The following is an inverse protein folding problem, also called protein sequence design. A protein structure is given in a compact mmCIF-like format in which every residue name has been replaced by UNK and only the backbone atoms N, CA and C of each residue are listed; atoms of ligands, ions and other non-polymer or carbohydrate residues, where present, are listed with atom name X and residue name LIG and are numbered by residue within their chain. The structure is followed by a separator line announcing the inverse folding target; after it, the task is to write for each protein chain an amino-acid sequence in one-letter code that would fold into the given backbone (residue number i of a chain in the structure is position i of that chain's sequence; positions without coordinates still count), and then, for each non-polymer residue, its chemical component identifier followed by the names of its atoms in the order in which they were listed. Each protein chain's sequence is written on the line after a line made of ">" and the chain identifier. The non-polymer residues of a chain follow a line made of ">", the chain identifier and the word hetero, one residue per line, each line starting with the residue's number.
data_IF_659896207152
#
_entry.id   IF_659896207152
#
_cell.length_a   1.000
_cell.length_b   1.000
_cell.length_c   1.000
_cell.angle_alpha   90.00
_cell.angle_beta   90.00
_cell.angle_gamma   90.00
#
_symmetry.space_group_name_H-M   'P 1'
#
loop_
_entity.id
_entity.type
_entity.pdbx_description
1 polymer ?
#
# COMPACT_ATOMS: atom_id res chain seq x y z
N UNK A 1 -8.89 9.02 19.17
CA UNK A 1 -9.58 9.89 19.23
C UNK A 1 -10.87 10.12 17.93
N UNK A 2 -12.09 10.30 17.93
CA UNK A 2 -12.71 10.45 16.85
C UNK A 2 -13.58 11.55 17.20
N UNK A 3 -13.43 12.47 16.59
CA UNK A 3 -14.05 13.97 16.57
C UNK A 3 -15.24 13.96 15.51
N UNK A 4 -16.15 14.63 16.09
CA UNK A 4 -17.54 14.49 15.20
C UNK A 4 -17.81 16.06 15.40
N UNK A 5 -17.41 17.19 14.16
CA UNK A 5 -17.68 18.22 14.04
C UNK A 5 -19.01 18.22 14.42
N UNK A 6 -19.31 19.61 15.19
CA UNK A 6 -20.78 19.69 15.50
C UNK A 6 -21.44 20.32 14.14
N UNK A 7 -22.67 20.23 14.16
CA UNK A 7 -23.31 20.39 13.20
C UNK A 7 -24.33 21.80 13.05
N UNK A 8 -23.60 23.12 12.92
CA UNK A 8 -24.33 24.19 12.86
C UNK A 8 -25.48 23.98 11.58
N UNK A 9 -26.34 24.31 12.66
CA UNK A 9 -27.79 24.61 11.71
C UNK A 9 -28.20 26.15 12.16
N UNK A 10 -27.94 26.80 10.96
CA UNK A 10 -28.48 28.25 11.00
C UNK A 10 -30.06 28.22 10.99
N UNK A 11 -30.53 28.54 11.71
CA UNK A 11 -32.33 28.50 11.84
C UNK A 11 -32.17 30.12 11.16
N UNK A 12 -32.86 30.46 9.45
CA UNK A 12 -32.57 31.17 8.76
C UNK A 12 -33.13 32.76 9.03
N UNK A 13 -33.94 32.95 10.04
CA UNK A 13 -34.74 34.12 10.62
C UNK A 13 -34.40 34.88 11.22
N UNK A 14 -33.99 34.43 12.47
CA UNK A 14 -33.34 35.36 13.77
C UNK A 14 -31.74 35.99 13.47
N UNK A 15 -31.33 37.11 12.70
CA UNK A 15 -30.06 37.90 12.42
C UNK A 15 -30.15 38.32 13.88
N UNK A 16 -30.51 38.40 15.07
CA UNK A 16 -30.15 39.48 16.35
C UNK A 16 -29.58 38.16 17.65
N UNK A 17 -30.27 36.84 17.51
CA UNK A 17 -29.81 36.04 18.06
C UNK A 17 -28.87 35.38 18.81
N UNK A 18 -27.93 35.80 19.78
CA UNK A 18 -26.91 34.80 19.75
C UNK A 18 -26.98 33.27 19.44
N UNK A 19 -26.24 32.66 18.53
CA UNK A 19 -26.10 31.01 18.28
C UNK A 19 -26.11 30.20 19.51
N UNK A 20 -26.85 29.99 20.16
CA UNK A 20 -26.81 29.45 21.18
C UNK A 20 -26.55 27.69 20.73
N UNK A 21 -25.46 27.62 20.67
CA UNK A 21 -24.00 26.24 20.16
C UNK A 21 -24.80 25.01 20.96
N UNK A 22 -25.82 24.48 21.55
CA UNK A 22 -26.08 23.43 21.64
C UNK A 22 -24.82 22.37 21.29
N UNK A 23 -23.66 22.31 22.33
CA UNK A 23 -22.66 21.31 22.09
C UNK A 23 -23.10 19.81 22.60
N UNK A 24 -24.24 19.20 21.42
CA UNK A 24 -24.52 18.09 21.74
C UNK A 24 -23.95 16.98 22.87
N UNK A 25 -24.49 16.83 23.86
CA UNK A 25 -23.44 16.09 25.34
C UNK A 25 -22.72 15.06 24.66
N UNK A 26 -22.07 14.67 25.62
CA UNK A 26 -20.56 13.56 25.21
C UNK A 26 -21.58 12.35 24.64
N UNK A 27 -20.62 12.08 23.21
CA UNK A 27 -21.17 10.84 22.54
C UNK A 27 -21.52 9.83 23.74
N UNK A 28 -23.16 9.58 22.70
CA UNK A 28 -23.66 8.49 23.13
C UNK A 28 -23.26 6.81 22.45
N UNK A 29 -23.40 5.99 23.43
CA UNK A 29 -23.07 4.65 23.35
C UNK A 29 -22.81 3.78 21.48
N UNK A 30 -23.94 4.86 21.00
CA UNK A 30 -24.04 4.14 19.51
C UNK A 30 -23.44 5.37 18.65
N UNK A 31 -22.37 6.57 18.87
CA UNK A 31 -22.10 6.55 18.38
C UNK A 31 -20.46 6.00 17.99
N UNK A 32 -19.78 5.05 19.04
CA UNK A 32 -19.30 3.90 18.79
C UNK A 32 -19.54 2.37 18.26
N UNK A 33 -20.67 2.05 18.60
CA UNK A 33 -20.63 1.51 17.69
C UNK A 33 -21.24 1.36 16.18
N UNK A 34 -21.75 2.65 15.86
CA UNK A 34 -21.42 3.58 14.88
C UNK A 34 -20.36 3.35 13.83
N UNK A 35 -19.24 3.78 14.35
CA UNK A 35 -18.46 3.95 13.84
C UNK A 35 -17.43 2.32 13.85
N UNK A 36 -18.03 1.34 14.65
CA UNK A 36 -17.05 -0.08 14.52
C UNK A 36 -17.80 -0.58 13.77
N UNK A 37 -19.12 -0.43 13.09
CA UNK A 37 -19.49 -0.41 11.59
C UNK A 37 -18.97 -0.40 10.78
N UNK A 38 -18.93 0.48 10.63
CA UNK A 38 -18.17 1.22 9.44
C UNK A 38 -16.61 1.03 9.62
N UNK A 39 -15.62 0.55 10.49
CA UNK A 39 -14.72 -0.03 10.44
C UNK A 39 -14.53 -1.19 9.89
N UNK A 40 -15.75 -2.00 10.51
CA UNK A 40 -15.71 -3.59 10.41
C UNK A 40 -16.26 -4.05 8.39
N UNK A 41 -17.23 -2.74 7.91
CA UNK A 41 -17.50 -2.78 6.62
C UNK A 41 -16.23 -2.60 5.58
N UNK A 42 -15.10 -1.72 6.09
CA UNK A 42 -14.18 -1.14 5.60
C UNK A 42 -13.26 -2.61 5.64
N UNK A 43 -12.98 -3.03 6.29
CA UNK A 43 -12.02 -4.26 6.57
C UNK A 43 -12.97 -5.60 6.33
N UNK A 44 -13.73 -5.78 6.08
CA UNK A 44 -14.46 -6.66 5.13
C UNK A 44 -14.21 -6.30 3.97
N UNK A 45 -14.56 -5.17 3.24
CA UNK A 45 -14.36 -4.69 1.60
C UNK A 45 -12.52 -4.99 1.56
N UNK A 46 -11.81 -5.02 2.24
CA UNK A 46 -10.09 -5.07 1.76
C UNK A 46 -10.32 -6.71 1.95
N UNK A 47 -10.87 -7.27 3.22
CA UNK A 47 -10.83 -8.87 3.49
C UNK A 47 -11.24 -9.66 1.99
N UNK A 48 -12.18 -8.70 1.66
CA UNK A 48 -13.27 -9.19 0.08
C UNK A 48 -11.97 -9.00 -1.30
N UNK A 49 -11.15 -8.25 -1.09
CA UNK A 49 -10.43 -7.73 -2.29
C UNK A 49 -9.02 -8.88 -2.47
N UNK A 50 -8.36 -8.52 -1.08
CA UNK A 50 -7.64 -9.60 -0.67
C UNK A 50 -7.82 -11.03 -0.93
N UNK A 51 -9.06 -11.69 -0.88
CA UNK A 51 -9.63 -12.99 -0.82
C UNK A 51 -9.69 -13.08 -2.77
N UNK A 52 -10.01 -12.41 -2.92
CA UNK A 52 -10.43 -12.03 -4.51
C UNK A 52 -8.62 -12.14 -5.23
N UNK A 53 -7.69 -11.04 -4.91
CA UNK A 53 -6.31 -11.88 -5.27
C UNK A 53 -5.98 -12.66 -4.76
N UNK A 54 -5.76 -13.18 -3.79
CA UNK A 54 -5.44 -14.73 -3.67
C UNK A 54 -6.10 -15.91 -4.53
N UNK A 55 -6.93 -15.92 -4.93
CA UNK A 55 -8.01 -16.66 -5.91
C UNK A 55 -7.34 -16.26 -7.44
N UNK A 56 -6.95 -14.91 -7.59
CA UNK A 56 -6.09 -14.87 -8.91
C UNK A 56 -5.00 -15.53 -8.88
N UNK A 57 -4.03 -15.07 -7.96
CA UNK A 57 -2.69 -16.29 -7.45
C UNK A 57 -2.89 -17.48 -8.07
N UNK A 58 -3.67 -18.37 -7.59
CA UNK A 58 -4.24 -19.16 -7.50
C UNK A 58 -4.67 -20.08 -9.41
N UNK A 59 -4.87 -18.67 -10.52
CA UNK A 59 -5.05 -19.15 -11.18
C UNK A 59 -3.13 -18.49 -12.05
N UNK A 60 -2.70 -18.27 -11.06
CA UNK A 60 -1.42 -18.03 -11.97
C UNK A 60 -1.04 -15.80 -12.31
N UNK A 61 -1.66 -15.59 -11.61
CA UNK A 61 -2.04 -13.96 -11.80
C UNK A 61 -1.68 -13.22 -10.60
N UNK A 62 -0.86 -12.36 -10.50
CA UNK A 62 0.55 -12.37 -11.81
C UNK A 62 1.16 -13.81 -11.27
N UNK A 63 2.14 -14.13 -12.26
CA UNK A 63 3.16 -15.43 -12.56
C UNK A 63 4.05 -15.66 -11.41
N UNK A 64 4.02 -14.64 -10.26
CA UNK A 64 5.08 -14.67 -9.53
C UNK A 64 4.23 -14.73 -8.19
N UNK A 65 3.24 -15.09 -8.35
CA UNK A 65 2.51 -14.47 -6.87
C UNK A 65 3.30 -16.00 -5.79
N UNK A 66 3.02 -15.35 -4.89
CA UNK A 66 4.10 -15.63 -3.66
C UNK A 66 2.97 -16.26 -2.68
N UNK A 67 2.47 -17.94 -2.81
CA UNK A 67 1.30 -17.84 -2.00
C UNK A 67 2.15 -18.70 -0.44
N UNK A 68 1.29 -18.28 1.05
CA UNK A 68 1.88 -18.76 1.54
C UNK A 68 1.84 -20.16 1.60
N UNK A 69 2.75 -20.58 2.31
CA UNK A 69 3.52 -22.40 2.77
C UNK A 69 2.40 -22.36 4.33
N UNK A 70 2.76 -21.64 4.86
CA UNK A 70 2.31 -21.73 6.23
C UNK A 70 0.90 -20.65 6.99
N UNK A 71 0.10 -21.48 7.74
CA UNK A 71 -0.83 -20.20 8.56
C UNK A 71 -0.33 -19.30 9.06
N UNK A 72 0.23 -19.26 9.55
CA UNK A 72 1.21 -17.92 10.57
C UNK A 72 1.37 -16.98 9.66
N UNK A 73 1.86 -17.30 8.46
CA UNK A 73 2.64 -16.03 7.52
C UNK A 73 0.82 -15.60 7.03
N UNK A 74 -0.11 -16.56 6.47
CA UNK A 74 -1.29 -15.86 6.62
C UNK A 74 -1.93 -15.01 7.31
N UNK A 75 -1.65 -15.34 8.92
CA UNK A 75 -1.80 -14.51 10.45
C UNK A 75 -1.50 -13.25 9.68
N UNK A 76 0.01 -13.25 9.49
CA UNK A 76 0.68 -12.21 9.62
C UNK A 76 0.21 -11.11 8.30
N UNK A 77 0.07 -11.33 7.50
CA UNK A 77 -0.34 -10.90 6.71
C UNK A 77 -1.46 -10.13 6.49
N UNK A 78 -2.89 -10.62 7.69
CA UNK A 78 -3.83 -10.20 7.73
C UNK A 78 -3.86 -9.29 8.75
N UNK A 79 -2.93 -9.73 9.69
CA UNK A 79 -2.50 -8.46 10.85
C UNK A 79 -1.89 -7.32 10.57
N UNK A 80 -0.97 -6.85 9.03
CA UNK A 80 -0.56 -6.27 8.60
C UNK A 80 -1.72 -5.76 8.17
N UNK A 81 -2.51 -6.48 6.90
CA UNK A 81 -3.76 -5.58 6.61
C UNK A 81 -4.79 -5.09 7.24
N UNK A 82 -4.55 -5.54 8.87
CA UNK A 82 -5.81 -5.27 9.25
C UNK A 82 -5.37 -3.39 9.99
N UNK A 83 -4.26 -3.44 10.17
CA UNK A 83 -3.12 -2.42 10.87
C UNK A 83 -3.02 -1.34 10.05
N UNK A 84 -2.18 -1.79 8.71
CA UNK A 84 -2.54 -0.36 7.26
C UNK A 84 -4.07 -0.34 7.04
N UNK A 85 -4.71 -1.32 6.86
CA UNK A 85 -6.61 -0.72 6.08
C UNK A 85 -7.23 -0.14 7.15
N UNK A 86 -6.99 -0.07 8.53
CA UNK A 86 -7.68 1.01 9.80
C UNK A 86 -7.41 2.08 9.80
N UNK A 87 -5.39 1.95 9.36
CA UNK A 87 -4.84 3.34 9.65
C UNK A 87 -5.07 4.50 8.50
N UNK A 88 -5.51 3.46 7.19
CA UNK A 88 -5.84 4.17 6.17
C UNK A 88 -6.88 5.00 6.09
N UNK A 89 -7.83 3.94 6.72
CA UNK A 89 -9.48 4.60 7.06
C UNK A 89 -9.88 5.57 8.33
N UNK A 90 -8.92 5.44 9.03
CA UNK A 90 -8.17 6.64 10.14
C UNK A 90 -8.44 8.05 9.32
N UNK A 91 -7.07 7.72 8.60
CA UNK A 91 -6.32 9.37 7.91
C UNK A 91 -7.38 9.68 6.68
N UNK A 92 -8.47 8.83 6.18
CA UNK A 92 -8.62 9.13 4.75
C UNK A 92 -10.32 9.42 5.14
N UNK A 93 -10.50 9.64 6.62
CA UNK A 93 -11.54 9.99 7.77
C UNK A 93 -12.87 8.91 6.71
N UNK A 94 -12.53 7.54 6.25
CA UNK A 94 -13.40 6.63 5.59
C UNK A 94 -14.44 6.47 7.17
N UNK A 95 -13.65 6.09 8.41
CA UNK A 95 -14.91 6.12 9.14
C UNK A 95 -15.59 7.35 9.97
N UNK A 96 -15.72 8.24 9.51
CA UNK A 96 -16.30 9.58 9.68
C UNK A 96 -17.93 9.29 8.69
N UNK A 97 -19.00 9.29 9.18
CA UNK A 97 -20.42 9.06 8.69
C UNK A 97 -20.68 9.61 7.32
N UNK A 98 -20.65 11.08 7.25
CA UNK A 98 -20.65 11.72 6.00
C UNK A 98 -19.66 11.16 4.67
N UNK A 99 -18.46 10.77 4.87
CA UNK A 99 -17.51 10.54 3.83
C UNK A 99 -18.00 8.75 3.61
N UNK A 100 -18.25 7.93 4.60
CA UNK A 100 -18.59 6.53 4.49
C UNK A 100 -19.46 6.63 3.32
N UNK A 101 -20.90 7.34 4.18
CA UNK A 101 -21.74 7.37 3.14
C UNK A 101 -21.90 7.34 1.61
N UNK A 102 -20.82 8.40 1.26
CA UNK A 102 -20.45 9.07 0.34
C UNK A 102 -20.05 8.02 -0.55
N UNK A 103 -18.59 7.56 -0.18
CA UNK A 103 -18.13 6.19 -0.62
C UNK A 103 -18.75 4.91 -1.31
N UNK A 104 -19.57 4.66 0.07
CA UNK A 104 -21.08 3.48 -0.34
C UNK A 104 -22.13 4.22 -1.76
N UNK A 105 -22.15 4.91 -1.57
CA UNK A 105 -23.12 5.47 -2.56
C UNK A 105 -22.01 5.18 -3.86
N UNK A 106 -20.76 5.37 -4.03
CA UNK A 106 -19.96 6.27 -5.23
C UNK A 106 -20.02 4.38 -5.50
N UNK A 107 -20.93 3.68 -6.17
CA UNK A 107 -20.87 1.87 -6.19
C UNK A 107 -19.10 2.25 -7.48
N UNK A 108 -19.08 2.89 -7.94
CA UNK A 108 -17.51 2.91 -9.02
C UNK A 108 -16.15 2.77 -8.17
N UNK A 109 -16.45 3.13 -6.85
CA UNK A 109 -15.06 3.01 -5.69
C UNK A 109 -14.32 1.86 -5.60
N UNK A 110 -15.72 0.85 -5.28
CA UNK A 110 -15.36 -0.46 -5.30
C UNK A 110 -14.66 -1.14 -6.32
N UNK A 111 -15.36 -0.64 -7.47
CA UNK A 111 -15.03 -1.34 -8.93
C UNK A 111 -13.95 -0.95 -9.13
N UNK A 112 -13.49 0.17 -8.84
CA UNK A 112 -12.00 0.63 -9.25
C UNK A 112 -10.50 -0.17 -8.52
N UNK A 113 -11.17 -0.51 -6.92
CA UNK A 113 -9.75 -1.10 -6.34
C UNK A 113 -10.25 -2.93 -7.46
N UNK A 114 -11.20 -3.16 -7.51
CA UNK A 114 -10.56 -4.23 -8.16
C UNK A 114 -10.10 -4.43 -9.41
N UNK A 115 -11.02 -3.02 -10.26
CA UNK A 115 -10.58 -3.10 -11.58
C UNK A 115 -8.36 -2.67 -11.52
N UNK A 116 -8.67 -1.95 -10.80
CA UNK A 116 -6.58 -1.62 -10.30
C UNK A 116 -5.99 -2.91 -9.76
N UNK A 117 -6.72 -3.64 -9.36
CA UNK A 117 -5.70 -4.90 -9.11
C UNK A 117 -5.74 -5.65 -10.12
N UNK A 118 -6.40 -6.22 -11.04
CA UNK A 118 -6.53 -6.97 -11.84
C UNK A 118 -5.76 -5.98 -13.25
N UNK A 119 -5.68 -4.90 -13.50
CA UNK A 119 -4.91 -4.21 -14.57
C UNK A 119 -3.31 -4.51 -13.64
N UNK A 120 -3.23 -4.13 -12.32
CA UNK A 120 -1.39 -4.15 -11.66
C UNK A 120 -1.00 -5.41 -11.98
N UNK A 121 -2.07 -6.90 -11.80
CA UNK A 121 -1.81 -8.18 -12.12
C UNK A 121 -0.97 -8.40 -13.38
N UNK A 122 -2.04 -7.51 -14.45
CA UNK A 122 -1.91 -8.11 -15.74
C UNK A 122 -0.62 -7.61 -16.54
N UNK A 123 -0.42 -5.94 -15.73
CA UNK A 123 0.89 -5.47 -16.31
C UNK A 123 2.00 -6.19 -16.11
N UNK A 124 2.09 -6.98 -14.64
CA UNK A 124 3.16 -7.65 -13.62
C UNK A 124 3.40 -9.04 -14.94
N UNK A 125 2.29 -9.22 -15.94
CA UNK A 125 2.61 -10.54 -16.66
C UNK A 125 3.69 -9.95 -17.64
N UNK A 126 3.63 -8.61 -17.74
CA UNK A 126 4.37 -8.45 -19.20
C UNK A 126 6.08 -8.03 -19.05
N UNK A 127 6.83 -8.78 -19.63
CA UNK A 127 8.16 -9.18 -20.15
C UNK A 127 8.78 -7.78 -19.14
N UNK A 128 8.27 -6.52 -20.13
CA UNK A 128 8.91 -5.16 -19.54
C UNK A 128 8.68 -5.04 -18.24
N UNK A 129 7.74 -5.43 -17.59
CA UNK A 129 7.92 -4.84 -15.93
C UNK A 129 8.38 -5.57 -15.11
N UNK A 130 8.47 -7.38 -15.25
CA UNK A 130 9.68 -8.48 -15.14
C UNK A 130 10.96 -7.76 -15.35
N UNK A 131 11.50 -7.72 -16.43
CA UNK A 131 12.71 -7.04 -16.41
C UNK A 131 13.38 -6.03 -15.81
N UNK A 132 12.25 -4.65 -15.70
CA UNK A 132 12.42 -3.58 -14.62
C UNK A 132 12.21 -4.30 -13.45
N UNK A 133 11.94 -5.29 -12.80
CA UNK A 133 12.09 -5.55 -11.40
C UNK A 133 13.17 -7.05 -11.04
N UNK A 134 13.45 -7.40 -11.76
CA UNK A 134 14.30 -8.64 -11.65
C UNK A 134 15.80 -8.32 -12.14
N UNK A 135 15.74 -7.23 -13.24
CA UNK A 135 17.11 -6.96 -13.67
C UNK A 135 17.71 -5.85 -13.29
N UNK A 136 18.71 -6.31 -11.69
CA UNK A 136 19.27 -5.05 -11.48
C UNK A 136 20.58 -4.46 -12.48
N UNK A 137 21.19 -5.31 -13.40
CA UNK A 137 22.01 -5.24 -14.16
C UNK A 137 21.46 -4.42 -16.15
N UNK A 138 20.22 -4.55 -16.17
CA UNK A 138 19.52 -4.55 -17.38
C UNK A 138 19.96 -2.32 -17.28
N UNK A 139 20.20 -1.71 -18.28
CA UNK A 139 20.70 -0.41 -18.75
C UNK A 139 19.16 0.27 -18.84
N UNK A 140 18.66 0.77 -18.08
CA UNK A 140 17.52 1.31 -18.17
C UNK A 140 17.24 1.67 -19.72
N UNK A 141 16.40 0.95 -20.44
CA UNK A 141 15.60 1.27 -21.65
C UNK A 141 14.99 2.73 -21.49
N UNK A 142 15.18 3.52 -22.59
CA UNK A 142 14.26 4.77 -22.83
C UNK A 142 13.20 4.10 -22.25
N UNK A 143 12.41 3.82 -22.53
CA UNK A 143 11.08 3.65 -22.30
C UNK A 143 10.53 3.27 -20.70
N UNK A 144 11.55 2.78 -20.34
CA UNK A 144 11.18 2.69 -18.79
C UNK A 144 11.24 4.02 -18.01
N UNK A 145 12.36 4.85 -18.47
CA UNK A 145 12.65 6.19 -18.09
C UNK A 145 11.66 7.35 -18.45
N UNK A 146 10.76 6.87 -19.74
CA UNK A 146 9.81 8.23 -19.83
C UNK A 146 8.51 7.34 -19.29
N UNK A 147 8.03 6.48 -19.39
CA UNK A 147 7.05 5.71 -18.46
C UNK A 147 7.19 6.15 -16.84
N UNK A 148 8.46 6.02 -16.32
CA UNK A 148 8.56 6.32 -15.02
C UNK A 148 8.43 7.58 -14.65
N UNK A 149 8.82 8.94 -15.65
CA UNK A 149 8.51 10.30 -15.38
C UNK A 149 6.88 10.38 -15.96
N UNK A 150 6.41 9.42 -16.89
CA UNK A 150 5.01 9.86 -16.69
C UNK A 150 4.15 9.01 -15.28
N UNK A 151 4.70 8.62 -14.80
CA UNK A 151 3.64 7.76 -13.63
C UNK A 151 4.32 9.03 -12.24
N UNK A 152 5.57 9.26 -11.83
CA UNK A 152 6.37 10.68 -11.37
C UNK A 152 5.12 11.35 -11.77
N UNK A 153 5.02 11.88 -12.89
CA UNK A 153 4.55 13.43 -12.87
C UNK A 153 3.10 13.72 -12.75
N UNK A 154 2.19 12.27 -12.94
CA UNK A 154 0.99 11.97 -12.59
C UNK A 154 0.43 11.90 -11.32
N UNK A 155 1.42 11.52 -10.11
CA UNK A 155 1.24 11.44 -8.99
C UNK A 155 1.65 12.95 -8.57
N UNK A 156 2.53 13.70 -9.08
CA UNK A 156 2.46 15.26 -8.57
C UNK A 156 1.82 16.34 -9.24
N UNK A 157 0.84 15.76 -9.87
CA UNK A 157 -0.30 16.80 -10.36
C UNK A 157 -1.57 16.29 -9.70
N UNK A 158 -1.88 14.92 -9.12
CA UNK A 158 -2.74 14.35 -8.32
C UNK A 158 -2.20 15.12 -6.68
N UNK A 159 -1.21 15.14 -6.26
CA UNK A 159 -0.47 15.77 -4.88
C UNK A 159 -1.13 17.19 -5.24
N UNK A 160 -0.59 17.84 -6.02
CA UNK A 160 -0.59 19.09 -6.19
C UNK A 160 -2.39 19.96 -6.70
N UNK A 161 -3.07 18.95 -6.80
CA UNK A 161 -4.95 19.20 -7.13
C UNK A 161 -5.30 18.84 -5.61
N UNK A 162 -4.95 17.97 -4.89
CA UNK A 162 -4.91 17.83 -3.35
C UNK A 162 -4.75 18.85 -2.61
N UNK A 163 -3.65 19.62 -3.01
CA UNK A 163 -2.73 20.93 -2.69
C UNK A 163 -3.79 21.51 -2.75
N UNK A 164 -3.97 21.98 -4.20
CA UNK A 164 -5.15 22.88 -4.32
C UNK A 164 -6.81 23.11 -4.05
N UNK A 165 -6.76 21.48 -3.78
CA UNK A 165 -7.99 21.46 -2.58
C UNK A 165 -8.06 21.41 -1.34
N UNK A 166 -7.00 21.17 -0.57
CA UNK A 166 -6.60 21.35 0.86
C UNK A 166 -6.79 23.21 0.64
N UNK A 167 -6.38 23.81 -0.26
CA UNK A 167 -6.23 25.47 0.53
C UNK A 167 -7.66 26.23 -0.33
N UNK A 168 -8.28 25.43 -1.04
CA UNK A 168 -9.58 25.82 -0.72
C UNK A 168 -10.33 25.71 0.19
N UNK A 169 -10.64 24.40 0.89
CA UNK A 169 -11.29 24.17 1.95
C UNK A 169 -10.90 24.31 3.16
N UNK A 170 -9.31 24.53 3.76
CA UNK A 170 -9.18 24.75 4.52
C UNK A 170 -8.74 26.54 4.83
N UNK A 171 -8.52 27.13 5.56
CA UNK A 171 -8.45 28.11 6.03
C UNK A 171 -7.34 28.76 5.55
N UNK A 172 -6.55 28.11 5.22
CA UNK A 172 -5.71 28.98 4.67
C UNK A 172 -5.41 29.73 3.33
N UNK A 173 -7.13 29.95 2.49
CA UNK A 173 -7.30 31.21 1.87
C UNK A 173 -7.47 32.10 2.60
N UNK A 174 -7.95 32.18 3.68
CA UNK A 174 -8.56 33.24 4.93
C UNK A 174 -7.34 34.21 5.35
N UNK A 175 -6.09 33.35 6.07
CA UNK A 175 -4.73 33.68 5.97
C UNK A 175 -4.71 34.54 4.81
N UNK A 176 -4.36 34.42 3.58
CA UNK A 176 -4.24 35.03 2.41
C UNK A 176 -4.97 36.17 1.76
N UNK A 177 -6.41 36.00 1.72
CA UNK A 177 -7.31 36.92 1.39
C UNK A 177 -7.67 38.39 2.04
N UNK A 178 -6.65 38.44 3.69
CA UNK A 178 -6.34 39.64 4.12
C UNK A 178 -6.88 40.58 4.38
N UNK A 179 -8.67 39.99 4.38
CA UNK A 179 -9.67 41.36 4.92
C UNK A 179 -11.13 41.36 5.12
N UNK A 180 -11.52 40.17 5.35
CA UNK A 180 -12.58 39.43 5.19
C UNK A 180 -12.93 38.85 6.93
N UNK A 181 -13.32 39.82 7.90
CA UNK A 181 -13.89 39.48 8.91
C UNK A 181 -15.06 38.56 8.86
N UNK A 182 -14.85 37.41 8.42
CA UNK A 182 -15.83 36.30 8.61
C UNK A 182 -15.97 35.96 10.08
N UNK A 183 -16.77 35.88 10.94
CA UNK A 183 -16.87 35.32 12.30
C UNK A 183 -16.76 33.75 12.27
N UNK A 184 -15.72 33.32 11.35
CA UNK A 184 -15.65 31.76 11.40
C UNK A 184 -15.65 31.29 12.59
N UNK A 185 -16.25 30.57 13.37
CA UNK A 185 -15.84 29.66 14.43
C UNK A 185 -14.83 29.15 14.25
N UNK A 186 -13.94 29.43 14.46
CA UNK A 186 -12.75 27.76 14.29
C UNK A 186 -12.94 26.83 15.28
N UNK A 187 -14.12 25.93 15.09
CA UNK A 187 -14.20 24.90 16.11
C UNK A 187 -13.13 23.83 15.28
N UNK A 188 -12.19 23.74 15.81
CA UNK A 188 -10.86 23.10 15.83
C UNK A 188 -9.87 23.00 14.77
N UNK A 189 -8.96 22.40 15.16
CA UNK A 189 -7.18 22.39 14.51
C UNK A 189 -7.21 21.89 13.64
N UNK A 190 -8.75 21.68 12.81
CA UNK A 190 -8.29 20.95 11.40
C UNK A 190 -7.10 21.09 10.37
N UNK A 191 -6.58 22.14 10.22
CA UNK A 191 -5.50 22.74 9.58
C UNK A 191 -4.34 22.29 10.50
N UNK A 192 -3.94 22.08 11.82
CA UNK A 192 -2.76 21.28 12.40
C UNK A 192 -3.44 19.52 12.62
N UNK A 193 -4.44 19.01 12.13
CA UNK A 193 -4.32 17.72 11.98
C UNK A 193 -4.41 16.85 10.75
N UNK A 194 -4.67 18.24 9.72
CA UNK A 194 -3.75 18.06 8.18
C UNK A 194 -2.69 18.17 7.94
N UNK A 195 -1.75 19.16 8.57
CA UNK A 195 -0.35 19.50 8.91
C UNK A 195 0.25 18.09 9.05
N UNK A 196 0.18 18.01 10.39
CA UNK A 196 0.44 16.95 11.23
C UNK A 196 0.71 15.48 10.25
N UNK A 197 -0.94 15.48 9.54
CA UNK A 197 -0.60 14.00 8.53
C UNK A 197 0.29 14.20 7.17
N UNK A 198 0.00 14.93 6.77
CA UNK A 198 1.03 15.58 5.55
C UNK A 198 2.43 15.31 5.93
N UNK A 199 2.64 15.89 6.89
CA UNK A 199 4.06 16.05 7.48
C UNK A 199 4.89 14.39 7.90
N UNK A 200 3.86 13.96 8.40
CA UNK A 200 4.08 12.40 8.38
C UNK A 200 4.30 11.56 7.34
N UNK A 201 3.00 11.53 6.34
CA UNK A 201 3.34 11.51 4.95
C UNK A 201 4.61 11.43 4.15
N UNK A 202 5.45 12.46 4.22
CA UNK A 202 6.67 13.59 3.60
C UNK A 202 7.62 12.56 4.83
N UNK A 203 7.50 12.53 5.73
CA UNK A 203 8.61 12.03 6.59
C UNK A 203 8.90 10.52 6.53
N UNK A 204 7.59 10.28 6.44
CA UNK A 204 7.53 8.55 5.80
C UNK A 204 8.35 8.67 4.62
N UNK A 205 7.52 9.03 3.28
CA UNK A 205 7.94 8.74 2.18
C UNK A 205 9.63 9.18 2.08
N UNK A 206 10.31 10.24 2.65
CA UNK A 206 11.74 10.67 3.01
C UNK A 206 12.46 9.03 3.65
N UNK A 207 12.44 8.83 4.71
CA UNK A 207 12.53 8.13 5.52
C UNK A 207 12.92 6.71 4.76
N UNK A 208 11.91 6.49 4.33
CA UNK A 208 11.34 5.18 3.32
C UNK A 208 12.60 5.49 1.91
N UNK A 209 12.16 6.49 1.09
CA UNK A 209 12.81 6.60 -0.07
C UNK A 209 14.87 6.40 0.53
N UNK A 210 15.34 7.00 1.86
CA UNK A 210 16.71 7.16 2.07
C UNK A 210 16.96 5.60 2.19
N UNK A 211 15.83 4.62 3.15
CA UNK A 211 16.29 3.26 3.45
C UNK A 211 16.00 2.48 1.68
N UNK A 212 15.47 3.11 1.53
CA UNK A 212 15.36 2.25 -0.60
C UNK A 212 16.45 1.98 -1.32
N UNK A 213 16.82 3.33 -0.90
CA UNK A 213 18.06 3.79 -2.02
C UNK A 213 19.70 2.73 -0.80
N UNK A 214 19.48 2.53 0.24
CA UNK A 214 20.73 2.19 0.88
C UNK A 214 20.96 0.58 0.59
N UNK A 215 20.06 -0.16 0.63
CA UNK A 215 19.77 -1.41 0.70
C UNK A 215 20.05 -2.13 -0.07
N UNK A 216 20.27 -1.62 -1.55
CA UNK A 216 19.92 -2.24 -3.18
C UNK A 216 19.06 -3.31 -3.13
N UNK A 217 18.36 -3.31 -2.37
CA UNK A 217 16.80 -4.22 -2.75
C UNK A 217 16.01 -4.60 -3.67
N UNK A 218 15.90 -3.11 -4.40
CA UNK A 218 15.34 -3.37 -5.58
C UNK A 218 13.86 -2.44 -5.48
N UNK A 219 13.39 -2.20 -6.52
CA UNK A 219 11.73 -1.57 -5.83
C UNK A 219 11.05 -2.80 -5.23
N UNK A 220 11.72 -4.42 -5.40
CA UNK A 220 10.73 -5.39 -5.42
C UNK A 220 9.05 -5.38 -5.26
N UNK A 221 9.29 -4.86 -3.99
CA UNK A 221 8.10 -4.56 -3.20
C UNK A 221 7.39 -3.38 -2.49
N UNK A 222 8.29 -2.24 -3.34
CA UNK A 222 8.09 -1.07 -2.50
C UNK A 222 7.18 -0.30 -3.12
N UNK A 223 6.23 -0.39 -4.60
CA UNK A 223 5.55 0.40 -4.49
C UNK A 223 3.95 -0.11 -4.17
N UNK A 224 4.24 -1.05 -3.36
CA UNK A 224 2.53 -1.69 -2.43
C UNK A 224 2.82 -0.36 -0.97
N UNK A 225 3.76 -0.71 0.14
CA UNK A 225 3.87 1.07 0.50
C UNK A 225 3.75 1.90 0.10
N UNK A 226 4.26 2.36 -0.67
CA UNK A 226 4.14 3.77 -1.46
C UNK A 226 2.71 4.29 -2.02
N UNK A 227 1.96 3.16 -2.39
CA UNK A 227 0.41 3.40 -3.15
C UNK A 227 -0.15 3.38 -1.89
N UNK A 228 0.11 2.65 -0.36
CA UNK A 228 -0.12 2.72 0.74
C UNK A 228 -0.28 4.05 1.61
N UNK A 229 1.08 4.58 0.87
CA UNK A 229 1.11 5.84 1.51
C UNK A 229 0.64 7.04 0.69
N UNK A 230 0.32 7.10 -0.40
CA UNK A 230 0.02 8.04 -1.53
C UNK A 230 -1.84 7.65 -1.20
N UNK A 231 -2.48 6.60 -0.79
CA UNK A 231 -3.55 6.68 -0.57
C UNK A 231 -3.70 7.66 0.24
N UNK A 232 -3.18 8.30 1.94
CA UNK A 232 -3.46 8.58 2.89
C UNK A 232 -3.58 10.27 2.22
N UNK A 233 -3.23 10.61 0.93
CA UNK A 233 -3.42 11.93 0.55
C UNK A 233 -4.79 12.32 -0.14
N UNK A 234 -5.88 11.36 0.32
CA UNK A 234 -7.11 10.81 -0.48
C UNK A 234 -8.20 11.43 0.53
N UNK A 235 -8.37 12.73 1.27
CA UNK A 235 -8.78 12.94 2.09
C UNK A 235 -10.42 13.23 1.83
N UNK A 236 -10.28 13.95 0.82
CA UNK A 236 -11.35 15.01 0.35
C UNK A 236 -12.93 14.18 -0.55
N UNK A 237 -13.54 14.68 -0.18
CA UNK A 237 -15.10 14.14 -0.85
C UNK A 237 -15.32 14.73 -2.75
N UNK A 238 -14.07 15.46 -3.13
CA UNK A 238 -14.00 14.98 -4.71
C UNK A 238 -13.82 13.75 -5.61
N UNK A 239 -14.35 14.01 -6.47
CA UNK A 239 -14.37 12.60 -7.59
C UNK A 239 -12.37 11.64 -7.45
N UNK A 240 -11.98 13.19 -7.95
CA UNK A 240 -10.26 12.59 -8.22
C UNK A 240 -10.09 12.62 -7.01
N UNK A 241 -10.51 12.85 -5.93
CA UNK A 241 -9.70 12.29 -4.23
C UNK A 241 -10.67 11.03 -4.00
N UNK A 242 -11.38 10.39 -4.47
CA UNK A 242 -12.14 8.99 -4.15
C UNK A 242 -11.35 7.77 -5.23
N UNK A 243 -11.29 8.24 -6.67
CA UNK A 243 -10.41 7.87 -7.43
C UNK A 243 -9.34 7.31 -7.00
N UNK A 244 -8.41 8.37 -6.83
CA UNK A 244 -6.81 8.30 -5.99
C UNK A 244 -7.10 7.21 -4.98
N UNK A 245 -7.99 6.87 -3.81
CA UNK A 245 -8.16 6.08 -2.79
C UNK A 245 -8.31 4.66 -3.51
N UNK A 246 -9.20 4.77 -4.26
CA UNK A 246 -9.25 3.37 -4.56
C UNK A 246 -8.56 2.63 -5.63
N UNK A 247 -7.55 3.48 -6.35
CA UNK A 247 -6.64 3.24 -7.22
C UNK A 247 -5.46 2.75 -6.09
N UNK A 248 -5.16 4.17 -5.85
CA UNK A 248 -3.74 3.30 -4.50
C UNK A 248 -4.33 2.07 -3.46
N UNK A 249 -5.08 2.42 -2.97
CA UNK A 249 -5.99 0.96 -2.00
C UNK A 249 -5.92 -0.05 -3.25
N UNK A 250 -6.73 -0.23 -4.49
CA UNK A 250 -6.26 -1.57 -5.27
C UNK A 250 -4.76 -1.84 -5.24
N UNK A 251 -3.87 -1.19 -5.79
CA UNK A 251 -2.55 -1.51 -5.45
C UNK A 251 -1.93 -1.82 -4.50
N UNK A 252 -2.14 -1.23 -3.45
CA UNK A 252 -1.78 -1.92 -2.00
C UNK A 252 -2.26 -3.53 -1.54
N UNK A 253 -4.07 -3.70 -2.40
CA UNK A 253 -4.42 -4.81 -1.28
C UNK A 253 -3.58 -5.88 -2.86
N UNK A 254 -3.73 -5.52 -3.71
CA UNK A 254 -3.02 -6.66 -4.70
C UNK A 254 -1.36 -6.56 -4.69
N UNK A 255 -0.55 -5.89 -4.07
CA UNK A 255 0.43 -6.32 -3.45
C UNK A 255 0.43 -7.14 -2.49
N UNK A 256 -0.23 -6.71 -1.26
CA UNK A 256 -0.33 -7.84 0.24
C UNK A 256 -1.06 -9.13 0.06
N UNK A 257 -2.41 -9.36 -1.56
CA UNK A 257 -2.22 -10.46 -1.82
C UNK A 257 -1.55 -11.43 -2.70
N UNK A 258 -0.70 -10.62 -3.40
CA UNK A 258 0.46 -11.36 -4.64
C UNK A 258 1.49 -11.55 -3.77
N UNK A 259 2.42 -10.63 -2.73
CA UNK A 259 3.52 -11.20 -1.95
C UNK A 259 3.37 -11.00 -0.87
N UNK A 260 4.33 -11.41 -0.21
CA UNK A 260 4.48 -11.39 1.48
C UNK A 260 4.82 -10.25 1.96
N UNK A 261 4.65 -9.90 3.07
CA UNK A 261 5.28 -9.02 3.95
C UNK A 261 6.26 -9.11 4.49
N UNK A 262 7.35 -10.14 3.71
CA UNK A 262 8.63 -10.66 3.95
C UNK A 262 9.68 -9.86 4.70
N UNK A 263 9.83 -8.64 4.07
CA UNK A 263 10.72 -7.82 4.24
C UNK A 263 10.11 -6.99 5.76
N UNK A 264 9.19 -7.34 6.02
CA UNK A 264 8.94 -6.21 6.98
C UNK A 264 9.22 -7.44 8.43
N UNK A 265 9.27 -8.62 8.38
CA UNK A 265 9.71 -9.26 8.99
C UNK A 265 10.65 -9.36 9.38
N UNK A 266 11.91 -9.69 8.36
CA UNK A 266 13.52 -9.57 7.95
C UNK A 266 14.30 -8.42 8.38
N UNK A 267 13.83 -7.36 8.58
CA UNK A 267 13.88 -6.06 9.34
C UNK A 267 13.92 -6.81 10.99
N UNK A 268 12.81 -6.81 11.39
CA UNK A 268 12.92 -6.80 13.08
C UNK A 268 13.37 -8.29 13.58
N UNK A 269 13.83 -9.11 12.40
CA UNK A 269 14.25 -10.48 13.00
C UNK A 269 15.85 -10.28 12.64
N UNK A 270 16.18 -9.65 11.66
CA UNK A 270 18.01 -9.78 12.10
C UNK A 270 18.76 -8.73 12.59
N UNK A 271 17.96 -8.02 13.42
CA UNK A 271 18.00 -6.96 14.71
C UNK A 271 18.10 -7.97 16.19
N UNK A 272 17.25 -8.95 15.99
CA UNK A 272 17.30 -10.16 17.01
C UNK A 272 18.93 -10.99 16.91
N UNK A 273 19.49 -11.15 15.89
CA UNK A 273 20.77 -12.05 15.87
C UNK A 273 22.34 -11.23 15.80
N UNK A 274 21.63 -9.30 16.40
CA UNK A 274 23.19 -8.56 16.45
C UNK A 274 22.96 -8.73 17.56
N UNK A 275 22.59 -8.73 18.85
CA UNK A 275 22.44 -9.15 20.46
C UNK A 275 22.86 -10.31 20.44
N UNK A 276 23.75 -10.62 20.03
CA UNK A 276 24.24 -11.92 20.06
C UNK A 276 24.55 -12.45 21.67
N UNK A 277 23.32 -13.14 22.55
CA UNK A 277 24.02 -13.79 23.89
C UNK A 277 25.23 -14.76 23.64
N UNK A 278 26.40 -14.51 23.98
CA UNK A 278 27.56 -15.07 23.61
C UNK A 278 27.05 -16.70 24.01
N UNK A 279 26.64 -17.27 23.44
CA UNK A 279 26.97 -18.84 23.81
C UNK A 279 25.43 -20.01 23.90
N UNK A 280 23.94 -19.21 23.03
CA UNK A 280 23.21 -20.48 23.30
C UNK A 280 23.54 -21.09 21.67
N UNK A 281 24.25 -22.24 21.53
CA UNK A 281 24.28 -22.46 20.47
C UNK A 281 22.92 -23.90 20.63
N UNK A 282 22.17 -23.48 20.21
CA UNK A 282 20.95 -24.50 19.65
C UNK A 282 21.66 -25.15 18.16
N UNK A 283 22.27 -25.83 18.57
CA UNK A 283 22.82 -26.32 17.30
C UNK A 283 21.69 -27.00 16.47
N UNK A 284 21.26 -26.77 15.22
CA UNK A 284 20.48 -27.09 14.24
C UNK A 284 21.82 -28.66 14.02
N UNK A 285 20.79 -29.71 14.61
CA UNK A 285 21.23 -30.79 14.05
C UNK A 285 21.05 -31.13 12.71
N UNK A 286 22.30 -31.13 12.29
CA UNK A 286 22.63 -31.82 10.76
C UNK A 286 22.04 -33.00 11.30
N UNK A 287 20.38 -33.36 11.28
CA UNK A 287 20.10 -35.04 10.77
C UNK A 287 20.27 -35.15 9.09
N UNK A 288 21.98 -36.16 9.44
CA UNK A 288 22.26 -36.68 8.21
C UNK A 288 21.88 -36.87 6.58
N UNK A 289 22.44 -35.87 5.97
CA UNK A 289 22.78 -36.89 4.93
C UNK A 289 23.10 -37.90 4.58
N UNK A 290 22.58 -39.50 4.80
CA UNK A 290 23.01 -40.20 4.63
C UNK A 290 23.23 -40.31 3.02
N UNK A 291 24.12 -39.58 2.62
CA UNK A 291 24.72 -40.28 0.94
C UNK A 291 25.00 -42.27 0.91
N UNK A 292 23.77 -42.29 0.91
CA UNK A 292 23.60 -44.24 0.72
C UNK A 292 24.24 -43.61 -1.29
N UNK A 293 26.07 -44.01 -1.23
CA UNK A 293 26.54 -44.54 -2.21
C UNK A 293 26.29 -45.77 -2.96
N UNK A 294 25.29 -46.29 -3.38
CA UNK A 294 25.55 -47.66 -3.94
C UNK A 294 26.33 -47.10 -5.08
N UNK A 295 27.88 -47.82 -4.46
CA UNK A 295 29.05 -48.51 -5.53
C UNK A 295 28.36 -49.36 -6.25
N UNK A 296 27.85 -49.81 -7.24
CA UNK A 296 27.56 -50.88 -8.16
C UNK A 296 28.75 -50.57 -9.46
N UNK A 297 30.16 -51.19 -8.54
CA UNK A 297 31.49 -52.06 -9.46
C UNK A 297 30.50 -52.83 -10.28
N UNK A 298 30.46 -52.88 -12.01
CA UNK A 298 30.92 -53.22 -12.54
C UNK A 298 31.40 -52.47 -13.54
N UNK A 299 32.85 -52.78 -13.86
CA UNK A 299 33.02 -52.91 -14.93
C UNK A 299 32.58 -53.97 -16.56
N UNK A 300 33.09 -53.04 -17.31
CA UNK A 300 32.62 -53.46 -18.55
C UNK A 300 34.03 -52.50 -19.78
N UNK A 301 34.59 -53.63 -19.92
CA UNK A 301 35.76 -52.68 -20.65
C UNK A 301 35.56 -53.08 -22.05
N UNK A 302 36.01 -52.67 -23.46
CA UNK A 302 36.20 -52.00 -24.79
C UNK A 302 35.04 -51.50 -25.53
N UNK A 303 35.40 -50.74 -26.53
CA UNK A 303 35.94 -50.83 -27.42
C UNK A 303 36.35 -49.57 -28.26
N UNK A 304 37.36 -49.14 -29.11
CA UNK A 304 37.62 -48.11 -29.37
C UNK A 304 36.73 -47.74 -30.41
N UNK A 305 36.55 -46.80 -31.57
CA UNK A 305 36.73 -46.62 -32.93
C UNK A 305 36.73 -44.72 -33.09
N UNK A 306 37.58 -44.44 -33.61
CA UNK A 306 38.23 -43.48 -34.39
C UNK A 306 37.21 -42.93 -35.51
N UNK A 307 36.68 -41.70 -36.04
CA UNK A 307 36.59 -40.78 -36.43
C UNK A 307 36.83 -39.13 -36.67
N UNK A 308 38.43 -39.21 -37.07
CA UNK A 308 38.41 -37.93 -37.83
C UNK A 308 37.77 -37.82 -38.75
N UNK A 309 37.01 -36.20 -39.31
CA UNK A 309 36.65 -36.33 -40.44
C UNK A 309 37.13 -34.65 -40.45
N UNK A 310 38.41 -34.20 -40.91
CA UNK A 310 38.94 -32.89 -41.47
C UNK A 310 37.79 -33.49 -43.38
N UNK A 311 37.62 -32.18 -43.49
CA UNK A 311 37.02 -31.44 -44.67
C UNK A 311 36.95 -30.64 -45.17
N UNK A 312 38.18 -30.15 -45.06
CA UNK A 312 38.95 -29.40 -46.18
C UNK A 312 38.11 -27.94 -46.86
N UNK A 313 38.43 -26.87 -46.98
CA UNK A 313 38.49 -25.75 -47.83
C UNK A 313 37.89 -26.07 -49.74
N UNK A 314 37.18 -25.02 -49.73
CA UNK A 314 37.12 -24.34 -51.38
C UNK A 314 36.70 -23.13 -51.07
N UNK A 315 37.54 -22.27 -51.44
CA UNK A 315 37.53 -20.95 -52.24
C UNK A 315 36.19 -19.69 -51.97
#
# INVERSE_FOLDING_TARGET
>A
MVFNPPVLKQDADDAEKPVKVTVSPARSGDAYIEQAKRAAAWIGLLLLCWLFQRLMCHFNLPPHCDLPSDALEVLTDLLALLVFGLTQAWFCEVLEERRFRHLTREAYFGIVIIVIGLIVSAIETTDWFQDMRFNDNSDWRDSHIVMAVVLITFVLVIVAYHFAEAWRTLPGAYYVSGNINLDIVIEENLHRIYNVSRGLIVSYALLYGAFAFEEGDGLKQHYVLLAWVLSLTAQFKSKPSIIWLALCTGVFIQGFGSYRLRFLCEVFGNYGNGFGVPGSGFGSSDSGDNNFILESSDSVDSTDDSASFDEESDD
#
